data_IF_899605471399
#
_entry.id   IF_899605471399
#
_cell.length_a   1.000
_cell.length_b   1.000
_cell.length_c   1.000
_cell.angle_alpha   90.00
_cell.angle_beta   90.00
_cell.angle_gamma   90.00
#
_symmetry.space_group_name_H-M   'P 1'
#
loop_
_entity.id
_entity.type
_entity.pdbx_description
1 polymer ?
#
# COMPACT_ATOMS: atom_id res chain seq x y z
N UNK A 1 13.68 -3.83 5.69
CA UNK A 1 12.58 -3.69 6.31
C UNK A 1 13.04 -3.98 7.93
N UNK A 2 11.96 -3.66 9.16
CA UNK A 2 12.20 -4.20 10.37
C UNK A 2 10.88 -5.70 10.28
N UNK A 3 11.84 -6.19 9.67
CA UNK A 3 11.36 -7.92 9.59
C UNK A 3 10.94 -8.34 10.38
N UNK A 4 11.60 -8.40 11.41
CA UNK A 4 11.56 -9.74 12.90
C UNK A 4 9.99 -8.61 13.09
N UNK A 5 9.69 -7.46 13.51
CA UNK A 5 8.49 -6.83 14.27
C UNK A 5 6.86 -6.80 13.34
N UNK A 6 7.15 -7.13 11.85
CA UNK A 6 6.14 -7.48 10.89
C UNK A 6 5.91 -8.62 11.08
N UNK A 7 6.59 -9.36 10.72
CA UNK A 7 6.52 -11.44 10.82
C UNK A 7 5.70 -11.20 12.49
N UNK A 8 6.38 -10.64 13.83
CA UNK A 8 5.49 -11.20 15.00
C UNK A 8 4.11 -10.67 14.84
N UNK A 9 4.11 -9.69 14.23
CA UNK A 9 2.66 -9.29 14.09
C UNK A 9 1.62 -9.81 13.59
N UNK A 10 2.06 -10.62 12.32
CA UNK A 10 1.43 -11.25 11.24
C UNK A 10 0.99 -12.76 12.31
N UNK A 11 2.53 -13.61 13.32
CA UNK A 11 2.33 -14.38 13.76
C UNK A 11 0.74 -14.29 14.74
N UNK A 12 1.08 -13.40 15.97
CA UNK A 12 0.77 -12.57 17.27
C UNK A 12 -1.23 -12.26 16.29
N UNK A 13 -1.15 -12.23 15.00
CA UNK A 13 -2.91 -11.87 14.44
C UNK A 13 -3.12 -10.50 15.13
N UNK A 14 -1.69 -9.60 15.26
CA UNK A 14 -2.44 -8.37 15.46
C UNK A 14 -2.37 -7.27 14.21
N UNK A 15 -3.64 -7.91 13.12
CA UNK A 15 -3.69 -7.17 11.93
C UNK A 15 -4.67 -6.42 11.86
N UNK A 16 -4.84 -5.46 12.70
CA UNK A 16 -5.53 -4.15 13.35
C UNK A 16 -5.61 -3.09 12.13
N UNK A 17 -4.76 -3.67 11.18
CA UNK A 17 -4.77 -2.21 9.64
C UNK A 17 -5.64 -3.59 8.92
N UNK A 18 -5.90 -4.61 8.80
CA UNK A 18 -6.54 -5.23 7.82
C UNK A 18 -7.61 -4.64 8.07
N UNK A 19 -8.13 -3.96 6.82
CA UNK A 19 -9.58 -3.55 6.15
C UNK A 19 -10.62 -5.07 5.65
N UNK A 20 -11.67 -5.46 6.15
CA UNK A 20 -12.43 -6.82 5.55
C UNK A 20 -13.09 -6.21 4.50
N UNK A 21 -13.68 -5.10 4.11
CA UNK A 21 -14.41 -4.43 3.17
C UNK A 21 -12.65 -3.87 1.95
N UNK A 22 -13.25 -3.54 0.98
CA UNK A 22 -12.60 -2.78 -0.53
C UNK A 22 -12.49 -1.34 0.58
N UNK A 23 -11.39 -0.86 0.46
CA UNK A 23 -11.44 0.71 0.29
C UNK A 23 -12.10 1.56 -0.56
N UNK A 24 -13.23 2.67 0.02
CA UNK A 24 -14.09 3.31 -0.55
C UNK A 24 -13.33 4.03 -1.42
N UNK A 25 -12.23 4.96 -0.91
CA UNK A 25 -11.53 5.67 -1.51
C UNK A 25 -10.73 4.82 -2.81
N UNK A 26 -10.21 3.83 -2.84
CA UNK A 26 -9.74 3.02 -4.27
C UNK A 26 -11.06 3.52 -5.43
N UNK A 27 -11.67 3.08 -4.82
CA UNK A 27 -13.03 2.73 -5.77
C UNK A 27 -13.84 3.97 -6.38
N UNK A 28 -13.85 5.01 -5.02
CA UNK A 28 -14.14 6.64 -5.73
C UNK A 28 -13.04 7.76 -6.32
N UNK A 29 -11.73 7.13 -6.43
CA UNK A 29 -10.73 7.82 -7.19
C UNK A 29 -10.10 7.51 -7.89
N UNK A 30 -10.20 5.92 -8.25
CA UNK A 30 -9.43 5.36 -9.10
C UNK A 30 -9.06 5.39 -10.93
N UNK A 31 -10.24 5.93 -11.21
CA UNK A 31 -10.57 6.84 -12.35
C UNK A 31 -8.94 7.29 -12.58
N UNK A 32 -9.07 8.47 -12.01
CA UNK A 32 -8.05 9.60 -11.57
C UNK A 32 -6.03 9.12 -12.67
N UNK A 33 -6.08 7.85 -11.74
CA UNK A 33 -5.43 7.29 -12.41
C UNK A 33 -4.94 6.68 -13.69
N UNK A 34 -5.78 7.08 -14.39
CA UNK A 34 -6.68 6.67 -16.14
C UNK A 34 -5.27 5.58 -16.67
N UNK A 35 -5.13 4.72 -15.84
CA UNK A 35 -4.25 3.36 -16.09
C UNK A 35 -4.80 3.07 -17.00
N UNK A 36 -3.95 2.51 -18.15
CA UNK A 36 -5.14 1.53 -19.75
C UNK A 36 -5.17 0.09 -19.48
N UNK A 37 -6.55 -0.36 -19.79
CA UNK A 37 -7.40 -1.23 -19.62
C UNK A 37 -6.39 -2.43 -19.70
N UNK A 38 -6.23 -3.30 -18.82
CA UNK A 38 -5.71 -4.32 -19.11
C UNK A 38 -3.93 -4.24 -18.64
N UNK A 39 -3.77 -3.09 -18.08
CA UNK A 39 -2.28 -3.08 -17.65
C UNK A 39 -2.03 -3.56 -16.02
N UNK A 40 -0.72 -3.25 -15.04
CA UNK A 40 -0.62 -3.85 -14.48
C UNK A 40 -0.33 -2.19 -13.26
N UNK A 41 -1.10 -3.27 -11.99
CA UNK A 41 -1.29 -2.03 -11.34
C UNK A 41 -0.33 -2.42 -9.99
N UNK A 42 0.37 -1.77 -9.44
CA UNK A 42 1.84 -1.66 -8.21
C UNK A 42 0.86 -1.75 -7.25
N UNK A 43 1.08 -2.75 -5.82
CA UNK A 43 0.19 -2.55 -4.45
C UNK A 43 1.48 -2.60 -3.42
N UNK A 44 2.48 -1.68 -3.33
CA UNK A 44 3.33 -1.74 -2.08
C UNK A 44 2.50 -2.65 -0.80
N UNK A 45 3.69 -3.34 -0.02
CA UNK A 45 3.53 -3.81 1.27
C UNK A 45 1.60 -4.37 1.64
N UNK A 46 1.11 -5.04 0.12
CA UNK A 46 0.02 -5.56 -0.08
C UNK A 46 -0.70 -5.47 1.03
N UNK A 47 -0.10 -6.51 2.48
CA UNK A 47 -0.41 -7.76 3.14
C UNK A 47 -1.44 -8.62 2.56
N UNK A 48 -2.62 -8.74 2.70
CA UNK A 48 -4.13 -9.80 2.28
C UNK A 48 -5.06 -8.70 2.02
N UNK A 49 -4.48 -7.57 0.99
CA UNK A 49 -5.76 -6.24 1.01
C UNK A 49 -6.54 -7.25 -0.49
N UNK A 50 -7.66 -6.63 -0.22
CA UNK A 50 -9.01 -6.87 -1.23
C UNK A 50 -8.60 -6.16 -2.10
N UNK A 51 -7.89 -4.91 -1.58
CA UNK A 51 -8.39 -3.89 -2.66
C UNK A 51 -7.56 -4.36 -4.37
N UNK A 52 -6.78 -5.53 -3.97
CA UNK A 52 -6.11 -5.82 -5.05
C UNK A 52 -7.28 -6.93 -5.94
N UNK A 53 -8.32 -7.49 -5.48
CA UNK A 53 -9.08 -8.08 -5.90
C UNK A 53 -10.04 -7.41 -6.72
N UNK A 54 -10.12 -6.41 -6.09
CA UNK A 54 -11.25 -4.84 -6.87
C UNK A 54 -10.21 -5.02 -8.30
N UNK A 55 -9.01 -4.31 -7.96
CA UNK A 55 -8.48 -3.91 -9.24
C UNK A 55 -8.41 -4.82 -10.26
N UNK A 56 -8.33 -6.19 -10.03
CA UNK A 56 -8.52 -7.22 -11.02
C UNK A 56 -9.90 -7.59 -11.56
N UNK A 57 -10.62 -7.13 -10.57
CA UNK A 57 -12.23 -7.39 -10.97
C UNK A 57 -12.55 -6.02 -12.14
N UNK A 58 -12.07 -5.32 -12.15
CA UNK A 58 -11.83 -3.82 -13.32
C UNK A 58 -11.09 -4.50 -14.11
N UNK A 59 -10.47 -5.33 -14.49
CA UNK A 59 -9.61 -5.74 -15.72
C UNK A 59 -8.31 -5.35 -15.85
N UNK A 60 -7.36 -4.93 -14.48
CA UNK A 60 -6.38 -5.07 -14.41
C UNK A 60 -5.52 -6.71 -13.87
N UNK A 61 -4.28 -6.00 -14.34
CA UNK A 61 -3.15 -7.14 -13.62
C UNK A 61 -3.09 -6.49 -12.37
N UNK A 62 -2.57 -6.93 -11.25
CA UNK A 62 -2.23 -6.52 -9.78
C UNK A 62 -0.71 -7.70 -9.46
N UNK A 63 0.39 -6.20 -9.00
CA UNK A 63 1.24 -7.10 -8.54
C UNK A 63 1.67 -6.69 -7.01
N UNK A 64 1.85 -6.90 -6.21
CA UNK A 64 1.76 -6.95 -4.73
C UNK A 64 2.82 -6.84 -4.39
N UNK A 65 3.92 -6.56 -3.50
CA UNK A 65 5.00 -6.88 -2.43
C UNK A 65 4.29 -7.22 -1.12
N UNK A 66 4.59 -8.04 -0.66
CA UNK A 66 4.92 -8.54 0.91
C UNK A 66 5.93 -9.05 1.69
N UNK A 67 6.12 -8.85 2.73
CA UNK A 67 7.24 -9.49 3.56
C UNK A 67 6.72 -10.90 3.94
N UNK A 68 5.38 -10.66 5.08
CA UNK A 68 5.24 -11.87 5.29
C UNK A 68 4.42 -12.87 4.58
N UNK A 69 5.19 -13.75 4.58
CA UNK A 69 4.62 -15.37 3.82
C UNK A 69 3.10 -15.90 4.43
N UNK A 70 3.40 -15.72 5.63
CA UNK A 70 1.46 -15.48 6.25
C UNK A 70 0.46 -15.14 5.21
N UNK A 71 0.97 -13.56 5.59
CA UNK A 71 0.06 -12.51 5.04
C UNK A 71 -0.43 -12.94 3.33
N UNK A 72 0.19 -13.24 2.89
CA UNK A 72 0.47 -13.63 1.36
C UNK A 72 -0.48 -15.05 1.36
N UNK A 73 -0.16 -16.22 2.20
CA UNK A 73 -0.68 -17.19 1.92
C UNK A 73 -2.24 -17.23 2.60
N UNK A 74 -2.24 -16.43 3.55
CA UNK A 74 -3.96 -16.14 3.75
C UNK A 74 -4.65 -15.18 2.85
N UNK A 75 -4.22 -14.46 2.35
CA UNK A 75 -4.47 -13.90 0.98
C UNK A 75 -5.00 -14.86 0.36
N UNK A 76 -4.24 -16.06 -0.38
CA UNK A 76 -4.65 -16.80 -1.42
C UNK A 76 -6.00 -17.46 -0.89
N UNK A 77 -5.24 -17.94 0.42
CA UNK A 77 -6.52 -19.17 0.76
C UNK A 77 -8.09 -18.72 1.38
N UNK A 78 -7.89 -17.00 1.97
CA UNK A 78 -9.36 -16.92 2.49
C UNK A 78 -9.82 -16.43 1.10
N UNK A 79 -9.43 -16.10 0.19
CA UNK A 79 -10.42 -15.66 -1.48
C UNK A 79 -10.05 -16.60 -2.39
N UNK A 80 -10.51 -18.37 -1.95
CA UNK A 80 -10.17 -19.51 -2.48
C UNK A 80 -9.69 -19.65 -3.83
N UNK A 81 -8.51 -18.44 -4.26
CA UNK A 81 -7.13 -18.63 -5.32
C UNK A 81 -6.39 -19.77 -4.73
N UNK A 82 -6.38 -20.24 -6.15
CA UNK A 82 -4.87 -21.60 -5.85
C UNK A 82 -3.87 -21.08 -6.50
N UNK A 83 -2.92 -20.71 -6.43
CA UNK A 83 -1.93 -19.91 -6.98
C UNK A 83 -0.77 -20.75 -6.99
N UNK A 84 -0.19 -20.79 -8.57
CA UNK A 84 0.96 -21.20 -8.86
C UNK A 84 2.42 -20.32 -7.78
N UNK A 85 3.18 -21.72 -7.47
CA UNK A 85 4.45 -20.89 -6.65
C UNK A 85 5.73 -21.11 -7.01
N UNK A 86 6.34 -20.29 -7.48
CA UNK A 86 7.80 -20.05 -8.65
C UNK A 86 8.63 -19.36 -7.40
N UNK A 87 9.84 -19.64 -7.72
CA UNK A 87 11.15 -19.04 -7.45
C UNK A 87 11.27 -17.82 -8.15
N UNK A 88 11.51 -16.28 -7.82
CA UNK A 88 11.84 -14.96 -8.67
C UNK A 88 12.93 -14.26 -8.28
N UNK A 89 14.05 -14.26 -8.43
CA UNK A 89 15.27 -13.81 -7.76
C UNK A 89 15.00 -14.12 -6.02
N UNK A 90 14.75 -12.97 -5.16
CA UNK A 90 14.53 -12.69 -3.98
C UNK A 90 13.67 -13.20 -3.12
N UNK A 91 12.82 -13.40 -4.58
CA UNK A 91 11.08 -13.55 -4.07
C UNK A 91 10.80 -14.97 -4.01
N UNK A 92 9.40 -15.63 -3.36
CA UNK A 92 8.80 -16.34 -3.88
C UNK A 92 7.72 -15.58 -3.78
N UNK A 93 7.22 -15.96 -5.65
CA UNK A 93 6.26 -15.15 -6.80
C UNK A 93 5.05 -16.32 -6.68
N UNK A 94 3.65 -15.56 -5.94
CA UNK A 94 2.84 -16.14 -5.67
C UNK A 94 1.75 -15.73 -6.82
N UNK A 95 1.16 -16.77 -7.76
CA UNK A 95 0.23 -16.16 -9.47
C UNK A 95 -0.61 -16.79 -9.18
N UNK A 96 -2.25 -16.05 -9.03
CA UNK A 96 -3.07 -16.84 -9.96
C UNK A 96 -3.94 -15.64 -10.64
N UNK A 97 -4.75 -16.42 -12.03
CA UNK A 97 -5.24 -15.68 -12.22
C UNK A 97 -4.98 -13.51 -12.46
N UNK A 98 -3.66 -13.44 -13.35
CA UNK A 98 -2.93 -12.02 -13.16
C UNK A 98 -3.18 -10.93 -11.78
N UNK A 99 -3.22 -12.39 -10.82
CA UNK A 99 -2.72 -11.73 -9.09
C UNK A 99 -1.83 -11.88 -9.05
N UNK A 100 -0.60 -11.63 -8.56
CA UNK A 100 0.61 -11.57 -8.61
C UNK A 100 1.61 -11.13 -7.26
N UNK A 101 1.47 -11.89 -6.24
CA UNK A 101 2.60 -11.21 -4.80
C UNK A 101 3.76 -11.62 -4.90
N UNK A 102 4.83 -11.01 -4.67
CA UNK A 102 6.25 -11.14 -4.32
C UNK A 102 6.13 -11.31 -2.98
N UNK A 103 6.72 -12.14 -2.45
CA UNK A 103 6.77 -12.22 -0.72
C UNK A 103 8.00 -12.25 -0.81
N UNK A 104 8.87 -11.14 -0.25
CA UNK A 104 10.24 -10.80 0.24
C UNK A 104 9.96 -9.17 0.44
N UNK A 105 11.17 -9.01 0.73
CA UNK A 105 11.58 -7.65 1.38
C UNK A 105 11.43 -6.61 0.20
N UNK A 106 10.38 -5.64 -0.01
CA UNK A 106 10.01 -4.51 -0.66
C UNK A 106 11.65 -3.77 -1.54
N UNK A 107 12.29 -3.46 -0.25
CA UNK A 107 13.83 -2.99 -0.36
C UNK A 107 14.19 -3.73 -1.83
N UNK A 108 14.16 -4.95 -2.18
CA UNK A 108 14.54 -5.91 -2.87
C UNK A 108 14.39 -5.57 -4.55
N UNK A 109 13.12 -4.45 -4.33
CA UNK A 109 12.88 -4.82 -5.90
C UNK A 109 13.92 -3.74 -6.50
N UNK A 110 13.76 -4.64 -7.86
CA UNK A 110 13.99 -3.74 -8.94
C UNK A 110 12.98 -3.16 -9.76
N UNK A 111 14.14 -2.10 -10.60
CA UNK A 111 13.22 -1.29 -12.12
C UNK A 111 12.99 -2.38 -12.81
N UNK A 112 13.16 -3.79 -13.04
CA UNK A 112 12.93 -4.88 -14.43
C UNK A 112 11.33 -5.55 -13.47
N UNK A 113 11.21 -5.82 -12.17
CA UNK A 113 10.35 -6.25 -11.47
C UNK A 113 8.70 -5.47 -11.76
N UNK A 114 9.24 -4.41 -11.11
CA UNK A 114 8.16 -2.98 -11.77
C UNK A 114 7.57 -2.52 -13.23
N UNK A 115 8.66 -2.90 -14.24
CA UNK A 115 8.36 -2.27 -15.09
C UNK A 115 7.56 -2.28 -16.21
N UNK A 116 6.86 -3.12 -15.41
CA UNK A 116 5.08 -3.47 -16.60
C UNK A 116 4.41 -2.56 -15.91
N UNK A 117 4.09 -1.52 -14.33
CA UNK A 117 3.72 -1.87 -14.34
C UNK A 117 2.58 -0.31 -14.67
N UNK A 118 1.53 0.39 -14.77
CA UNK A 118 1.51 1.51 -15.81
C UNK A 118 0.54 2.60 -14.01
N UNK A 119 0.33 2.41 -12.88
CA UNK A 119 -0.62 2.55 -11.67
C UNK A 119 0.14 2.27 -10.18
N UNK A 120 -0.11 3.13 -9.52
CA UNK A 120 -0.02 2.77 -8.04
C UNK A 120 -1.26 2.52 -7.25
N UNK A 121 -1.28 2.04 -6.00
CA UNK A 121 -2.13 1.89 -5.12
C UNK A 121 -1.40 1.80 -3.47
N UNK A 122 -0.91 2.93 -3.48
CA UNK A 122 -0.15 2.92 -1.57
C UNK A 122 -1.28 3.14 -0.76
N UNK A 123 -1.73 2.47 -0.37
CA UNK A 123 -2.49 2.73 1.27
C UNK A 123 -2.17 1.57 2.14
N UNK A 124 -2.06 1.30 3.24
CA UNK A 124 -1.42 1.26 4.12
C UNK A 124 -0.20 0.74 4.25
N UNK A 125 0.76 1.23 3.45
CA UNK A 125 1.94 0.83 3.16
C UNK A 125 3.54 1.95 3.98
N UNK A 126 3.11 3.81 3.24
CA UNK A 126 3.52 4.88 3.62
C UNK A 126 3.55 4.90 5.10
N UNK A 127 2.51 5.17 5.45
CA UNK A 127 1.95 5.15 6.85
C UNK A 127 1.95 3.58 7.50
N UNK A 128 2.80 2.88 7.07
CA UNK A 128 3.07 1.46 8.32
C UNK A 128 4.43 1.91 8.65
N UNK A 129 4.95 2.54 7.62
CA UNK A 129 6.73 2.93 8.25
C UNK A 129 7.04 4.00 9.45
N UNK A 130 8.24 3.73 9.64
CA UNK A 130 8.23 4.53 11.02
C UNK A 130 9.26 5.85 10.34
N UNK A 131 9.63 7.14 10.54
CA UNK A 131 9.95 8.18 9.70
C UNK A 131 10.92 8.12 9.34
N UNK A 132 12.28 7.51 9.95
CA UNK A 132 13.33 7.42 9.41
C UNK A 132 13.44 6.08 8.18
N UNK A 133 12.41 5.57 8.13
CA UNK A 133 12.50 4.42 6.99
C UNK A 133 11.14 5.22 5.69
N UNK A 134 11.07 6.02 5.70
CA UNK A 134 9.46 6.77 5.50
C UNK A 134 10.42 7.19 4.04
N UNK A 135 11.51 7.72 4.22
CA UNK A 135 12.10 9.03 3.34
C UNK A 135 12.99 7.79 2.41
N UNK A 136 13.57 6.42 3.01
CA UNK A 136 14.21 5.80 2.27
C UNK A 136 13.10 4.64 0.99
N UNK A 137 11.74 4.58 1.53
CA UNK A 137 10.32 3.42 1.28
C UNK A 137 10.34 4.73 -0.45
N UNK A 138 9.78 6.64 0.25
CA UNK A 138 9.34 6.95 -0.76
C UNK A 138 10.89 7.06 -2.41
N UNK A 139 11.88 7.22 -1.65
CA UNK A 139 12.92 7.06 -2.53
C UNK A 139 13.23 6.16 -3.27
N UNK A 140 13.02 5.17 -2.66
CA UNK A 140 13.28 3.45 -3.57
C UNK A 140 12.25 3.32 -4.61
N UNK A 141 10.88 4.08 -3.87
CA UNK A 141 9.55 3.52 -5.07
C UNK A 141 9.67 4.38 -6.03
N UNK A 142 10.21 5.65 -6.07
CA UNK A 142 10.13 6.52 -6.60
C UNK A 142 11.39 5.91 -8.11
N UNK A 143 12.33 5.43 -7.34
CA UNK A 143 13.76 5.14 -8.07
C UNK A 143 13.56 3.85 -9.09
N UNK A 144 12.35 3.16 -8.19
CA UNK A 144 12.04 1.52 -9.28
C UNK A 144 11.11 1.69 -10.38
N UNK A 145 9.81 2.79 -9.88
CA UNK A 145 8.72 2.72 -10.78
C UNK A 145 8.80 3.28 -12.40
N UNK A 146 8.40 2.89 -13.30
CA UNK A 146 8.05 3.95 -14.13
C UNK A 146 7.48 4.97 -13.83
N UNK A 147 7.19 6.24 -14.72
CA UNK A 147 6.99 7.55 -14.69
C UNK A 147 4.98 7.03 -14.36
N UNK A 148 4.35 6.68 -13.41
CA UNK A 148 3.39 6.35 -13.22
C UNK A 148 2.64 6.99 -12.05
N UNK A 149 1.34 7.41 -12.54
CA UNK A 149 0.45 7.68 -11.29
C UNK A 149 0.23 6.91 -10.17
N UNK A 150 -0.03 7.59 -9.15
CA UNK A 150 0.12 7.03 -7.53
C UNK A 150 -1.29 7.96 -7.15
N UNK A 151 -2.01 6.71 -6.47
CA UNK A 151 -3.50 6.60 -5.94
C UNK A 151 -2.84 7.11 -4.26
N UNK A 152 -2.59 7.50 -3.70
CA UNK A 152 -1.81 8.00 -2.29
C UNK A 152 -2.81 8.05 -1.11
N UNK A 153 -2.93 7.35 -0.11
CA UNK A 153 -3.76 7.29 1.23
C UNK A 153 -3.13 7.20 2.05
N UNK A 154 -3.04 8.34 3.26
CA UNK A 154 -2.29 8.89 4.00
C UNK A 154 -3.27 9.47 5.28
N UNK A 155 -3.00 8.63 6.50
CA UNK A 155 -3.51 9.30 8.04
C UNK A 155 -2.57 10.41 8.63
N UNK A 156 -3.33 11.58 9.40
CA UNK A 156 -2.77 12.34 10.05
C UNK A 156 -3.21 12.92 11.46
N UNK A 157 -3.15 12.66 12.28
CA UNK A 157 -3.10 13.02 13.41
C UNK A 157 -1.98 13.51 14.57
N UNK A 158 -2.17 14.07 15.91
CA UNK A 158 -0.79 13.83 16.40
C UNK A 158 -0.49 13.26 16.74
N UNK A 159 0.85 12.71 16.00
CA UNK A 159 1.95 11.93 16.42
C UNK A 159 2.64 11.66 18.06
N UNK A 160 2.26 12.88 19.07
CA UNK A 160 2.57 12.74 20.08
C UNK A 160 1.51 11.57 21.20
N UNK A 161 0.46 11.17 20.43
CA UNK A 161 -0.73 10.87 20.82
C UNK A 161 -0.64 9.28 21.18
N UNK A 162 0.01 9.09 19.74
CA UNK A 162 -0.02 7.53 19.42
C UNK A 162 1.34 7.46 18.78
N UNK A 163 2.01 6.54 19.07
CA UNK A 163 3.50 5.47 18.25
C UNK A 163 3.37 4.47 17.28
N UNK A 164 2.02 4.51 16.40
CA UNK A 164 1.81 3.88 15.17
C UNK A 164 2.15 2.20 15.59
N UNK A 165 2.64 1.82 14.56
CA UNK A 165 1.44 1.35 12.97
C UNK A 165 -0.27 1.99 13.13
N UNK A 166 -0.86 2.23 12.53
CA UNK A 166 -0.18 3.52 11.15
C UNK A 166 0.55 4.93 12.36
N UNK A 167 1.25 5.39 11.37
CA UNK A 167 1.80 6.66 11.66
C UNK A 167 1.30 7.51 10.93
N UNK A 168 1.41 8.76 11.71
CA UNK A 168 1.01 9.98 11.36
C UNK A 168 1.79 10.29 10.02
N UNK A 169 1.37 10.73 8.64
CA UNK A 169 2.05 11.28 7.53
C UNK A 169 1.37 12.48 7.14
N UNK A 170 2.03 13.64 7.30
CA UNK A 170 1.43 14.63 7.13
C UNK A 170 1.65 15.19 5.80
N UNK A 171 0.79 16.13 4.82
CA UNK A 171 0.97 16.54 3.89
C UNK A 171 1.71 16.98 3.43
N UNK A 172 3.19 17.96 4.21
CA UNK A 172 3.87 18.45 4.52
C UNK A 172 5.16 17.22 4.08
N UNK A 173 4.88 15.94 4.44
CA UNK A 173 5.70 15.11 4.36
C UNK A 173 5.44 14.08 3.21
N UNK A 174 4.44 13.74 2.35
CA UNK A 174 3.95 13.98 1.38
C UNK A 174 4.67 14.85 0.09
N UNK A 175 4.46 16.43 0.40
CA UNK A 175 4.81 17.13 -0.84
C UNK A 175 6.62 17.36 -0.20
N UNK A 176 7.10 17.09 0.49
CA UNK A 176 8.83 17.09 1.24
C UNK A 176 9.05 15.90 -0.03
N UNK A 177 8.49 14.38 -0.24
CA UNK A 177 8.88 13.39 -0.44
C UNK A 177 8.77 13.14 -2.05
N UNK A 178 7.40 13.36 -2.47
CA UNK A 178 7.28 13.44 -4.24
C UNK A 178 7.16 14.59 -4.89
N UNK A 179 6.89 15.58 -4.30
CA UNK A 179 6.69 16.91 -5.44
C UNK A 179 7.92 17.21 -6.18
N UNK A 180 8.90 16.86 -6.09
CA UNK A 180 10.59 17.30 -6.78
C UNK A 180 10.23 15.88 -8.07
N UNK A 181 9.24 14.84 -8.21
CA UNK A 181 9.32 14.29 -9.33
C UNK A 181 7.67 13.95 -9.48
N UNK A 182 6.83 14.16 -9.08
CA UNK A 182 5.33 14.76 -9.22
C UNK A 182 4.58 15.56 -8.87
N UNK A 183 3.61 16.28 -9.28
CA UNK A 183 2.30 16.96 -9.13
C UNK A 183 1.96 16.55 -7.97
N UNK A 184 2.19 16.92 -6.53
CA UNK A 184 0.95 16.29 -5.50
C UNK A 184 -0.09 16.96 -5.89
N UNK A 185 -1.47 16.69 -5.64
CA UNK A 185 -2.86 16.62 -5.84
C UNK A 185 -3.52 15.94 -4.48
N UNK A 186 -4.08 17.28 -3.80
CA UNK A 186 -5.07 16.33 -2.85
C UNK A 186 -7.00 16.29 -3.54
N UNK A 187 -6.87 14.84 -3.74
CA UNK A 187 -8.22 14.65 -3.82
C UNK A 187 -9.44 15.10 -2.85
N UNK A 188 -9.05 14.50 -1.52
CA UNK A 188 -10.09 14.66 -0.30
C UNK A 188 -8.84 14.78 0.91
N UNK A 189 -9.80 14.97 2.17
CA UNK A 189 -9.62 14.83 3.73
C UNK A 189 -10.94 14.95 4.18
N UNK A 190 -11.29 13.61 4.78
CA UNK A 190 -11.90 13.38 5.92
C UNK A 190 -11.76 12.94 7.52
N UNK A 191 -12.62 13.09 8.33
CA UNK A 191 -12.43 12.97 9.53
C UNK A 191 -12.94 11.22 9.33
N UNK A 192 -11.89 10.07 9.93
CA UNK A 192 -12.08 8.95 9.95
C UNK A 192 -12.64 8.85 10.95
N UNK A 193 -12.63 9.46 12.43
CA UNK A 193 -12.19 9.02 13.58
C UNK A 193 -13.80 8.30 14.16
N UNK A 194 -14.67 9.09 13.85
CA UNK A 194 -15.89 8.57 13.70
C UNK A 194 -16.21 7.12 13.34
N UNK A 195 -15.66 6.40 11.96
CA UNK A 195 -15.54 5.33 11.23
C UNK A 195 -14.56 4.22 12.45
N UNK A 196 -13.87 4.52 12.95
CA UNK A 196 -12.07 4.66 13.81
C UNK A 196 -12.57 4.07 14.85
N UNK A 197 -13.31 3.44 16.04
CA UNK A 197 -13.37 3.17 17.14
C UNK A 197 -11.77 2.76 17.83
N UNK A 198 -11.16 2.00 17.36
CA UNK A 198 -10.02 1.63 17.94
C UNK A 198 -8.91 2.47 18.13
N UNK A 199 -9.04 3.62 17.25
CA UNK A 199 -7.93 5.02 17.34
C UNK A 199 -8.61 6.06 18.21
N UNK A 200 -9.86 6.08 18.74
CA UNK A 200 -10.59 6.77 19.87
C UNK A 200 -9.85 6.22 21.35
N UNK A 201 -9.87 4.85 21.14
CA UNK A 201 -8.98 4.28 22.18
C UNK A 201 -7.76 4.47 22.53
N UNK A 202 -7.31 4.58 21.61
CA UNK A 202 -5.48 4.46 21.62
C UNK A 202 -5.68 6.47 22.04
N UNK A 203 -6.58 7.09 22.24
CA UNK A 203 -6.41 8.76 22.70
C UNK A 203 -6.25 9.49 21.81
N UNK A 204 -6.78 9.60 20.35
CA UNK A 204 -6.99 10.29 19.54
C UNK A 204 -8.52 10.97 19.34
N UNK A 205 -8.27 12.14 19.24
CA UNK A 205 -9.50 13.16 19.20
C UNK A 205 -9.59 13.50 17.81
N UNK A 206 -8.66 13.66 17.03
CA UNK A 206 -8.82 13.89 15.84
C UNK A 206 -8.05 12.86 14.75
N UNK A 207 -8.52 12.09 13.64
CA UNK A 207 -7.88 11.44 12.72
C UNK A 207 -7.99 12.01 11.33
N UNK A 208 -7.77 12.37 10.43
CA UNK A 208 -7.72 12.92 9.12
C UNK A 208 -7.13 11.78 8.47
N UNK A 209 -7.87 11.16 7.43
CA UNK A 209 -7.24 10.32 5.98
C UNK A 209 -7.45 11.28 4.66
N UNK A 210 -6.38 11.44 4.61
CA UNK A 210 -6.33 12.36 3.18
C UNK A 210 -6.01 11.09 1.74
N UNK A 211 -6.16 11.78 1.10
CA UNK A 211 -6.02 10.95 -0.17
C UNK A 211 -5.54 11.85 -1.32
N UNK A 212 -4.69 11.25 -2.16
CA UNK A 212 -3.67 12.03 -3.39
C UNK A 212 -3.68 11.10 -4.23
N UNK A 213 -3.49 12.05 -5.46
CA UNK A 213 -3.11 11.65 -6.37
C UNK A 213 -1.74 12.31 -6.97
N UNK A 214 -0.50 11.35 -7.24
CA UNK A 214 0.40 11.89 -7.37
C UNK A 214 0.53 11.77 -9.36
N UNK A 215 0.91 12.92 -9.65
CA UNK A 215 0.96 12.71 -11.25
C UNK A 215 2.45 12.66 -11.49
N UNK A 216 3.50 11.87 -11.86
CA UNK A 216 4.48 12.13 -12.71
C UNK A 216 4.83 13.66 -13.42
N UNK A 217 6.06 14.41 -13.61
CA UNK A 217 5.97 15.41 -14.20
C UNK A 217 6.53 15.29 -15.95
#
# INVERSE_FOLDING_TARGET
MQANFWHERWELNQIGFHQPEINSHLQAFWEQIRAPAGSQIFVPLCGKSRDMLWLRSQGFNVLGVELSAIAVRDFFAENALEPSVTQHGAFERWECDGLVILCGDFFQLSAADVAECAGVFDRASLIALPPDMRVQYAQHLIAILPPVQTLLVTLEYDQSVMHGPPFAVHEAEVREFYEQTFTVIRLLVVDALDDSPNFRQRGLTQLDEKVYVLTPH
#
